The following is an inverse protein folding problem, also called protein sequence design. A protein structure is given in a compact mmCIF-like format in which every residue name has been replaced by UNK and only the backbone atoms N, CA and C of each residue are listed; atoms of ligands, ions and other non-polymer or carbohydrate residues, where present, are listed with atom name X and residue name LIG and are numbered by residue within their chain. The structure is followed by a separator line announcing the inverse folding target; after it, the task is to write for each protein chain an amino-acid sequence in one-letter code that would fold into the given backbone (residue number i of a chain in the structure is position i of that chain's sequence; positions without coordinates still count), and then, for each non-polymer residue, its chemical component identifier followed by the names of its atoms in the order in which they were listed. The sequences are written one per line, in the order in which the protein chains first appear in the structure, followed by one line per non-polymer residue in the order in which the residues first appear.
data_IF_639856638555
#
_entry.id   IF_639856638555
#
_cell.length_a   1.000
_cell.length_b   1.000
_cell.length_c   1.000
_cell.angle_alpha   90.00
_cell.angle_beta   90.00
_cell.angle_gamma   90.00
#
_symmetry.space_group_name_H-M   'P 1'
#
loop_
_entity.id
_entity.type
_entity.pdbx_description
1 polymer ?
#
# COMPACT_ATOMS: atom_id res chain seq x y z
N UNK A 1 -11.57 -3.40 -6.59
CA UNK A 1 -10.35 -4.61 -6.27
C UNK A 1 -9.22 -3.69 -5.20
N UNK A 2 -8.86 -2.27 -5.49
CA UNK A 2 -8.49 -1.64 -4.63
C UNK A 2 -8.18 -1.77 -2.92
N UNK A 3 -9.95 -1.80 -2.19
CA UNK A 3 -9.71 -2.29 -1.16
C UNK A 3 -9.05 -3.71 -0.55
N UNK A 4 -9.40 -4.92 -1.63
CA UNK A 4 -8.79 -5.66 -1.02
C UNK A 4 -7.18 -5.59 -1.02
N UNK A 5 -6.28 -5.08 -1.87
CA UNK A 5 -4.88 -4.52 -1.91
C UNK A 5 -4.68 -4.06 -0.76
N UNK A 6 -5.60 -2.93 -0.37
CA UNK A 6 -5.43 -2.31 1.14
C UNK A 6 -5.82 -3.33 2.14
N UNK A 7 -6.77 -4.51 2.05
CA UNK A 7 -6.52 -5.16 3.15
C UNK A 7 -5.40 -6.10 2.84
N UNK A 8 -4.57 -6.19 1.71
CA UNK A 8 -3.70 -7.46 1.98
C UNK A 8 -2.73 -6.52 2.20
N UNK A 9 -2.39 -5.28 2.06
CA UNK A 9 -1.02 -4.22 2.67
C UNK A 9 -1.15 -4.63 3.79
N UNK A 10 -2.64 -4.52 4.62
CA UNK A 10 -2.37 -4.31 6.21
C UNK A 10 -2.31 -5.59 7.11
N UNK A 11 -2.17 -6.90 6.34
CA UNK A 11 -2.19 -7.83 6.69
C UNK A 11 -1.16 -8.73 6.28
N UNK A 12 -0.52 -8.31 5.25
CA UNK A 12 0.68 -9.20 4.62
C UNK A 12 1.23 -7.93 4.06
N UNK A 13 1.36 -6.99 4.65
CA UNK A 13 2.24 -5.60 3.83
C UNK A 13 4.02 -5.89 3.62
N UNK A 14 4.32 -7.16 4.36
CA UNK A 14 5.71 -7.28 4.76
C UNK A 14 5.73 -8.68 3.52
N UNK A 15 5.03 -8.95 3.19
CA UNK A 15 5.43 -9.83 1.56
C UNK A 15 5.91 -9.00 0.82
N UNK A 16 7.16 -9.85 -0.16
CA UNK A 16 8.08 -9.49 -1.06
C UNK A 16 7.37 -9.38 -2.17
N UNK A 17 6.13 -10.07 -2.46
CA UNK A 17 5.00 -10.27 -3.53
C UNK A 17 4.44 -8.97 -3.74
N UNK A 18 4.00 -8.17 -2.63
CA UNK A 18 3.47 -6.70 -2.47
C UNK A 18 4.69 -5.94 -2.98
N UNK A 19 5.89 -6.14 -2.42
CA UNK A 19 7.12 -5.39 -3.10
C UNK A 19 6.91 -5.11 -4.30
N UNK A 20 7.31 -6.57 -5.06
CA UNK A 20 7.43 -6.81 -6.62
C UNK A 20 6.50 -6.66 -7.44
N UNK A 21 4.80 -6.79 -6.52
CA UNK A 21 4.38 -6.33 -7.62
C UNK A 21 3.67 -4.69 -7.56
N UNK A 22 4.84 -3.84 -6.96
CA UNK A 22 4.89 -2.09 -7.29
C UNK A 22 3.68 -1.67 -6.51
N UNK A 23 3.08 -2.33 -5.43
CA UNK A 23 1.62 -2.65 -4.48
C UNK A 23 2.08 -0.73 -4.14
N UNK A 24 2.78 -0.37 -3.23
CA UNK A 24 2.93 0.71 -2.95
C UNK A 24 2.75 1.83 -3.84
N UNK A 25 3.97 1.97 -4.97
CA UNK A 25 3.46 2.75 -5.90
C UNK A 25 1.81 2.75 -6.76
N UNK A 26 0.87 1.60 -6.64
CA UNK A 26 -0.02 1.71 -6.98
C UNK A 26 -0.92 2.41 -5.93
N UNK A 27 -0.83 2.04 -4.57
CA UNK A 27 -1.66 3.04 -3.33
C UNK A 27 -1.37 3.94 -3.29
N UNK A 28 0.08 4.89 -4.23
CA UNK A 28 0.45 6.00 -4.01
C UNK A 28 -0.36 7.04 -5.19
N UNK A 29 -0.77 6.26 -6.13
CA UNK A 29 -1.25 6.81 -7.40
C UNK A 29 -2.82 6.74 -7.14
N UNK A 30 -3.44 5.75 -6.54
CA UNK A 30 -4.91 5.44 -5.61
C UNK A 30 -5.17 6.88 -4.86
N UNK A 31 -3.95 7.24 -3.96
CA UNK A 31 -4.35 8.38 -2.86
C UNK A 31 -4.46 9.63 -3.57
N UNK A 32 -3.98 9.66 -4.71
CA UNK A 32 -3.92 10.81 -5.53
C UNK A 32 -5.67 10.97 -6.39
N UNK A 33 -6.44 9.68 -6.75
CA UNK A 33 -7.43 9.87 -7.19
C UNK A 33 -8.79 10.42 -6.34
N UNK A 34 -9.08 11.55 -6.68
CA UNK A 34 -10.60 12.40 -5.90
C UNK A 34 -11.62 11.01 -5.82
N UNK A 35 -12.09 10.94 -7.34
CA UNK A 35 -12.85 9.30 -7.19
C UNK A 35 -12.70 8.30 -6.14
N UNK A 36 -11.29 7.99 -5.81
CA UNK A 36 -11.31 6.92 -4.42
C UNK A 36 -11.33 7.42 -3.51
N UNK A 37 -11.08 8.03 -3.29
CA UNK A 37 -10.95 9.27 -1.34
C UNK A 37 -12.29 9.70 -1.21
N UNK A 38 -13.37 10.03 -2.33
CA UNK A 38 -14.54 9.73 -2.09
C UNK A 38 -15.61 8.36 -1.30
N UNK A 39 -14.59 7.27 -1.27
CA UNK A 39 -14.96 6.21 -0.60
C UNK A 39 -14.45 6.26 1.03
N UNK A 40 -15.31 6.44 2.01
CA UNK A 40 -14.64 6.96 3.25
C UNK A 40 -13.73 5.24 3.75
N UNK A 41 -14.51 4.58 3.73
CA UNK A 41 -13.08 2.92 4.00
C UNK A 41 -12.30 3.19 3.02
N UNK A 42 -12.03 3.98 1.70
CA UNK A 42 -10.51 3.96 1.32
C UNK A 42 -9.72 5.45 1.54
N UNK A 43 -10.52 6.18 2.13
CA UNK A 43 -9.81 7.28 3.42
C UNK A 43 -9.10 7.36 4.14
N UNK A 44 -9.58 6.12 4.62
CA UNK A 44 -8.82 5.56 6.19
C UNK A 44 -8.16 4.53 5.70
N UNK A 45 -8.23 3.39 4.85
CA UNK A 45 -7.74 2.50 4.46
C UNK A 45 -6.22 2.65 3.69
N UNK A 46 -6.35 3.58 2.76
CA UNK A 46 -4.82 3.96 2.21
C UNK A 46 -3.86 4.56 2.60
N UNK A 47 -4.30 5.31 3.80
CA UNK A 47 -2.74 6.22 3.97
C UNK A 47 -2.51 4.61 5.31
N UNK A 48 -2.90 3.70 5.98
CA UNK A 48 -3.04 2.95 6.63
C UNK A 48 -2.02 1.80 5.87
N UNK A 49 -2.69 1.29 4.59
CA UNK A 49 -2.03 0.43 3.96
C UNK A 49 -0.53 0.79 3.24
N UNK A 50 -0.80 2.07 3.09
CA UNK A 50 0.58 3.19 2.41
C UNK A 50 1.79 2.85 3.98
N UNK A 51 1.27 2.96 4.87
CA UNK A 51 2.11 3.28 6.15
C UNK A 51 3.21 1.74 6.25
N UNK A 52 2.52 0.42 6.63
CA UNK A 52 2.68 -0.45 6.20
C UNK A 52 3.85 -1.21 5.31
N UNK A 53 3.59 -0.54 3.85
CA UNK A 53 4.24 -0.91 2.91
C UNK A 53 5.91 -0.25 2.87
N UNK A 54 5.54 1.33 2.97
CA UNK A 54 6.38 1.93 3.44
C UNK A 54 7.76 1.57 4.39
N UNK A 55 7.35 1.15 5.66
CA UNK A 55 7.57 0.59 6.61
C UNK A 55 8.64 -1.27 6.39
N UNK A 56 8.13 -1.49 5.40
CA UNK A 56 8.64 -2.81 5.03
C UNK A 56 9.71 -2.30 4.01
N UNK A 57 9.29 -1.49 2.76
CA UNK A 57 10.00 -1.31 1.68
C UNK A 57 11.54 -0.39 2.74
N UNK A 58 11.12 0.43 3.62
CA UNK A 58 12.44 1.21 3.95
C UNK A 58 13.19 0.16 4.77
N UNK A 59 12.86 -1.12 5.01
CA UNK A 59 13.77 -2.02 5.99
C UNK A 59 14.24 -3.34 4.72
N UNK A 60 13.44 -3.22 3.67
CA UNK A 60 13.83 -3.82 2.82
C UNK A 60 14.85 -3.38 1.61
N UNK A 61 15.17 -1.98 1.79
CA UNK A 61 16.02 -1.01 0.92
C UNK A 61 17.42 -1.52 1.44
N UNK A 62 17.48 -1.75 2.56
CA UNK A 62 19.12 -2.04 3.28
C UNK A 62 19.38 -3.48 3.10
N UNK A 63 18.53 -4.93 2.63
CA UNK A 63 19.24 -6.00 1.96
C UNK A 63 18.93 -6.24 0.53
N UNK A 64 18.53 -5.26 -0.43
CA UNK A 64 19.56 -5.17 -1.64
C UNK A 64 20.27 -4.15 -2.28
N UNK A 65 21.16 -4.34 -1.77
CA UNK A 65 22.70 -3.49 -2.05
C UNK A 65 23.69 -4.83 -2.15
#
# INVERSE_FOLDING_TARGET
ALVLLCYLALHVGDSEALAKAEALSALEWASKQVSLIQNPHLESLLPEAKSRLELYQSRGYHRFH
#
